data_IF_286557291794
#
_entry.id   IF_286557291794
#
_cell.length_a   1.000
_cell.length_b   1.000
_cell.length_c   1.000
_cell.angle_alpha   90.00
_cell.angle_beta   90.00
_cell.angle_gamma   90.00
#
_symmetry.space_group_name_H-M   'P 1'
#
loop_
_entity.id
_entity.type
_entity.pdbx_description
1 polymer ?
#
# COMPACT_ATOMS: atom_id res chain seq x y z
N UNK A 1 15.69 -1.44 15.05
CA UNK A 1 15.26 -0.47 15.57
C UNK A 1 14.92 0.73 15.34
N UNK A 2 14.78 1.25 13.82
CA UNK A 2 14.31 2.60 13.29
C UNK A 2 13.01 1.95 13.30
N UNK A 3 12.41 0.75 12.97
CA UNK A 3 11.01 0.28 13.05
C UNK A 3 10.15 0.94 14.05
N UNK A 4 11.49 0.79 15.38
CA UNK A 4 10.53 0.56 16.78
C UNK A 4 10.45 2.29 16.79
N UNK A 5 11.44 3.00 16.56
CA UNK A 5 11.11 4.43 16.63
C UNK A 5 10.41 5.11 15.94
N UNK A 6 9.89 4.64 14.46
CA UNK A 6 8.65 5.30 13.81
C UNK A 6 7.64 4.87 14.33
N UNK A 7 7.58 3.85 14.84
CA UNK A 7 6.34 2.95 15.55
C UNK A 7 5.82 3.95 16.89
N UNK A 8 6.59 4.06 17.50
CA UNK A 8 6.39 5.21 18.63
C UNK A 8 6.18 6.82 18.42
N UNK A 9 6.47 7.11 17.53
CA UNK A 9 6.19 8.54 17.13
C UNK A 9 4.93 9.01 16.95
N UNK A 10 4.70 10.00 17.88
CA UNK A 10 2.70 10.38 17.40
C UNK A 10 1.80 10.01 16.69
N UNK A 11 2.79 10.74 15.72
CA UNK A 11 2.38 11.23 14.30
C UNK A 11 1.99 10.04 13.47
N UNK A 12 2.79 8.80 13.97
CA UNK A 12 2.85 7.66 12.77
C UNK A 12 1.68 7.18 13.04
N UNK A 13 1.41 6.11 11.55
CA UNK A 13 0.45 5.26 11.89
C UNK A 13 0.82 4.02 11.07
N UNK A 14 0.78 2.89 11.54
CA UNK A 14 0.71 1.51 11.28
C UNK A 14 -0.59 0.98 10.37
N UNK A 15 -0.99 0.71 9.30
CA UNK A 15 -1.22 -0.04 8.55
C UNK A 15 -1.19 -1.43 8.70
N UNK A 16 -2.07 -2.39 8.86
CA UNK A 16 -1.56 -3.69 8.34
C UNK A 16 -2.42 -3.98 7.30
N UNK A 17 -1.60 -4.41 5.80
CA UNK A 17 -2.34 -5.04 4.79
C UNK A 17 -2.52 -6.47 4.36
N UNK A 18 -3.89 -6.70 3.92
CA UNK A 18 -3.81 -8.24 4.04
C UNK A 18 -4.95 -8.65 2.32
N UNK A 19 -4.40 -9.09 2.23
CA UNK A 19 -5.60 -10.16 0.94
C UNK A 19 -6.74 -9.74 1.18
N UNK A 20 -7.36 -10.00 0.32
CA UNK A 20 -9.13 -9.85 0.62
C UNK A 20 -9.77 -10.81 0.19
N UNK A 21 -9.45 -12.02 -0.21
CA UNK A 21 -9.85 -13.41 -1.09
C UNK A 21 -8.72 -14.45 -0.47
N UNK A 22 -9.14 -15.28 -0.17
CA UNK A 22 -8.96 -16.68 0.16
C UNK A 22 -7.44 -17.58 -0.46
N UNK A 23 -7.69 -16.84 -2.01
CA UNK A 23 -6.53 -17.29 -2.78
C UNK A 23 -5.89 -15.94 -3.18
N UNK A 24 -5.50 -15.36 -2.26
CA UNK A 24 -4.54 -13.92 -2.00
C UNK A 24 -3.83 -13.80 -0.68
N UNK A 25 -2.63 -15.07 -0.76
CA UNK A 25 -1.77 -15.07 0.58
C UNK A 25 -0.98 -13.69 1.15
N UNK A 26 -1.12 -12.53 0.45
CA UNK A 26 -0.03 -11.42 0.06
C UNK A 26 -0.93 -10.61 1.50
N UNK A 27 0.06 -10.38 2.24
CA UNK A 27 0.16 -9.19 3.38
C UNK A 27 1.19 -8.56 3.71
N UNK A 28 1.33 -7.54 4.73
CA UNK A 28 2.49 -6.57 4.74
C UNK A 28 1.92 -5.80 5.88
N UNK A 29 2.48 -4.29 5.84
CA UNK A 29 2.39 -3.47 6.13
C UNK A 29 2.73 -2.02 5.54
N UNK A 30 2.40 -0.54 5.61
CA UNK A 30 2.24 0.36 5.29
C UNK A 30 2.34 1.19 6.85
N UNK A 31 3.83 2.04 6.36
CA UNK A 31 3.71 2.58 7.88
C UNK A 31 3.96 4.17 7.49
N UNK A 32 3.16 4.88 7.93
CA UNK A 32 3.04 5.85 7.55
C UNK A 32 3.64 7.15 8.50
N UNK A 33 5.12 7.93 8.05
CA UNK A 33 6.02 8.78 9.00
C UNK A 33 5.55 10.23 8.20
N UNK A 34 4.80 11.39 8.62
CA UNK A 34 4.24 12.44 8.70
C UNK A 34 5.37 12.99 8.76
N UNK A 35 6.41 13.28 9.61
CA UNK A 35 7.22 14.60 10.02
C UNK A 35 8.31 13.98 9.04
N UNK A 36 8.79 12.75 8.57
CA UNK A 36 9.23 12.73 7.24
C UNK A 36 8.79 12.52 6.03
N UNK A 37 7.32 12.96 5.74
CA UNK A 37 6.74 13.33 4.53
C UNK A 37 6.96 11.89 3.58
N UNK A 38 6.56 10.54 4.16
CA UNK A 38 7.47 9.39 3.66
C UNK A 38 6.86 8.07 4.19
N UNK A 39 6.57 7.14 3.54
CA UNK A 39 5.67 6.26 4.20
C UNK A 39 6.70 5.07 3.53
N UNK A 40 6.65 3.74 4.49
CA UNK A 40 7.37 2.56 3.81
C UNK A 40 6.37 1.51 3.87
N UNK A 41 6.14 0.61 2.68
CA UNK A 41 5.54 -0.40 2.09
C UNK A 41 6.26 -1.65 2.40
N UNK A 42 5.96 -2.54 2.91
CA UNK A 42 6.52 -3.84 2.98
C UNK A 42 5.21 -5.02 2.72
N UNK A 43 5.38 -5.87 1.82
CA UNK A 43 4.26 -6.99 1.65
C UNK A 43 5.32 -8.22 1.48
N UNK A 44 4.33 -8.89 1.35
CA UNK A 44 5.21 -10.33 1.16
C UNK A 44 3.96 -11.22 0.65
N UNK A 45 4.47 -11.94 -0.51
CA UNK A 45 3.47 -13.33 -0.88
C UNK A 45 2.39 -13.00 -1.89
N UNK A 46 3.12 -12.12 -2.91
CA UNK A 46 2.06 -11.34 -3.86
C UNK A 46 2.60 -12.35 -5.04
N UNK A 47 1.32 -12.63 -5.62
CA UNK A 47 1.45 -13.65 -6.65
C UNK A 47 2.11 -12.91 -7.93
N UNK A 48 2.44 -13.15 -8.61
CA UNK A 48 3.16 -12.66 -9.88
C UNK A 48 2.30 -12.08 -11.29
N UNK A 49 2.22 -11.18 -11.82
CA UNK A 49 0.76 -10.47 -12.51
C UNK A 49 1.72 -10.81 -13.84
N UNK A 50 0.43 -10.89 -14.82
CA UNK A 50 0.36 -10.84 -16.36
C UNK A 50 1.26 -9.32 -16.71
N UNK A 51 2.14 -9.86 -18.26
CA UNK A 51 2.93 -8.72 -18.56
C UNK A 51 1.71 -7.44 -18.53
N UNK A 52 2.20 -6.44 -18.88
CA UNK A 52 1.48 -5.26 -18.86
C UNK A 52 0.29 -5.03 -17.51
N UNK A 53 0.25 -5.69 -16.06
CA UNK A 53 -0.13 -5.36 -15.35
C UNK A 53 0.48 -4.96 -14.15
N UNK A 54 -0.26 -3.94 -13.46
CA UNK A 54 0.77 -3.94 -11.91
C UNK A 54 0.03 -3.52 -11.04
N UNK A 55 0.18 -4.11 -9.69
CA UNK A 55 -0.30 -3.57 -8.23
C UNK A 55 -0.40 -2.18 -7.78
N UNK A 56 -1.67 -1.93 -8.02
CA UNK A 56 -1.45 -0.10 -7.64
C UNK A 56 -2.57 -0.10 -6.02
N UNK A 57 -1.92 0.95 -4.87
CA UNK A 57 -2.17 1.37 -3.82
C UNK A 57 -3.17 2.31 -4.04
N UNK A 58 -4.06 2.45 -3.33
CA UNK A 58 -4.85 3.76 -3.74
C UNK A 58 -5.56 3.88 -1.99
N UNK A 59 -5.28 5.24 -1.10
CA UNK A 59 -5.62 5.47 0.17
C UNK A 59 -7.05 6.38 -0.16
N UNK A 60 -7.64 6.34 0.85
CA UNK A 60 -9.02 6.99 1.18
C UNK A 60 -8.81 7.93 2.01
N UNK A 61 -9.53 9.05 1.37
CA UNK A 61 -8.85 10.50 2.18
C UNK A 61 -10.55 11.41 1.34
N UNK A 62 -10.94 11.84 2.87
CA UNK A 62 -12.11 12.58 2.75
C UNK A 62 -13.13 11.85 1.71
N UNK A 63 -13.02 10.74 1.13
CA UNK A 63 -14.32 9.64 0.54
C UNK A 63 -13.86 9.64 -0.43
N UNK A 64 -12.27 10.15 -0.89
CA UNK A 64 -12.03 10.01 -2.68
C UNK A 64 -10.81 9.00 -2.73
N UNK A 65 -10.29 8.09 -3.52
CA UNK A 65 -9.47 7.41 -3.36
C UNK A 65 -8.23 8.09 -4.42
N UNK A 66 -6.97 7.65 -3.36
CA UNK A 66 -6.02 8.70 -4.08
C UNK A 66 -4.76 8.21 -4.46
N UNK A 67 -4.10 8.20 -5.66
CA UNK A 67 -3.51 6.89 -6.13
C UNK A 67 -1.84 7.42 -5.59
N UNK A 68 -1.29 6.34 -4.80
CA UNK A 68 -0.44 6.60 -3.91
C UNK A 68 0.88 5.84 -4.67
N UNK A 69 1.02 5.01 -5.51
CA UNK A 69 1.83 4.04 -5.98
C UNK A 69 1.45 3.40 -6.83
N UNK A 70 2.59 2.37 -7.69
CA UNK A 70 2.34 0.92 -7.97
C UNK A 70 3.63 0.17 -7.63
N UNK A 71 3.67 -0.88 -7.73
CA UNK A 71 4.78 -2.00 -7.46
C UNK A 71 4.51 -3.29 -8.25
N UNK A 72 5.53 -3.24 -8.44
CA UNK A 72 5.69 -4.81 -8.82
C UNK A 72 6.27 -6.01 -8.18
N UNK A 73 6.15 -7.31 -7.45
CA UNK A 73 6.79 -8.10 -6.53
C UNK A 73 7.66 -8.41 -7.55
N UNK A 74 8.66 -8.37 -6.59
CA UNK A 74 9.98 -9.60 -7.15
C UNK A 74 9.80 -10.85 -7.32
N UNK A 75 10.79 -11.75 -7.47
CA UNK A 75 10.85 -13.16 -7.90
C UNK A 75 10.55 -13.72 -6.64
N UNK A 76 10.58 -13.16 -5.30
CA UNK A 76 10.37 -14.01 -4.17
C UNK A 76 8.71 -13.52 -3.49
N UNK A 77 8.20 -12.26 -3.92
CA UNK A 77 6.49 -11.94 -4.44
C UNK A 77 7.06 -11.01 -3.10
N UNK A 78 7.76 -10.47 -3.09
CA UNK A 78 8.22 -9.40 -2.55
C UNK A 78 8.31 -8.28 -2.72
N UNK A 79 7.51 -7.11 -1.82
CA UNK A 79 8.06 -5.58 -2.59
C UNK A 79 8.24 -4.68 -0.84
N UNK A 80 9.18 -4.06 -1.06
CA UNK A 80 9.65 -3.24 -0.05
C UNK A 80 9.65 -1.78 -0.87
N UNK A 81 9.41 -0.42 -0.41
CA UNK A 81 9.32 0.57 -1.32
C UNK A 81 8.59 1.77 -0.26
N UNK A 82 9.60 3.01 -0.38
CA UNK A 82 9.27 3.69 0.40
C UNK A 82 8.77 4.93 -0.38
N UNK A 83 7.74 5.51 -0.30
CA UNK A 83 6.65 6.06 -0.83
C UNK A 83 6.76 7.87 -0.12
N UNK A 84 6.48 8.49 -1.23
CA UNK A 84 6.43 9.89 -0.44
C UNK A 84 4.93 10.15 -0.46
N UNK A 85 4.40 10.89 0.59
CA UNK A 85 3.42 11.49 1.06
C UNK A 85 2.98 12.57 0.45
N UNK A 86 2.12 12.44 -0.31
CA UNK A 86 1.75 13.93 -1.22
C UNK A 86 -0.01 14.51 -0.40
N UNK A 87 -0.76 13.77 -0.84
CA UNK A 87 -1.98 13.97 -0.41
C UNK A 87 -2.78 13.14 0.27
N UNK A 88 -2.46 12.51 0.44
CA UNK A 88 -2.73 10.71 1.45
C UNK A 88 -2.14 10.74 2.72
N UNK A 89 -1.37 11.32 3.19
CA UNK A 89 -0.57 10.99 4.51
C UNK A 89 -2.09 11.47 5.72
N UNK A 90 -3.29 11.68 5.46
CA UNK A 90 -3.91 11.56 6.94
C UNK A 90 -4.70 10.36 6.20
N UNK A 91 -4.27 9.70 5.79
CA UNK A 91 -5.27 8.29 5.20
C UNK A 91 -5.16 7.39 6.18
N UNK A 92 -6.33 6.43 6.67
CA UNK A 92 -6.74 5.17 7.76
C UNK A 92 -6.74 3.83 7.00
N UNK A 93 -6.83 4.21 5.82
CA UNK A 93 -7.17 2.93 4.91
C UNK A 93 -6.65 3.27 3.79
N UNK A 94 -6.53 1.84 2.96
CA UNK A 94 -5.93 1.74 1.70
C UNK A 94 -6.16 0.40 1.12
N UNK A 95 -6.10 0.40 -0.05
CA UNK A 95 -6.43 -0.65 -0.90
C UNK A 95 -5.47 -0.82 -1.98
N UNK A 96 -5.40 -2.07 -2.50
CA UNK A 96 -4.65 -2.70 -3.36
C UNK A 96 -5.50 -3.20 -4.67
N UNK A 97 -5.32 -2.70 -5.72
CA UNK A 97 -6.26 -3.19 -7.06
C UNK A 97 -5.13 -3.65 -8.43
N UNK A 98 -5.17 -4.43 -9.23
CA UNK A 98 -4.51 -4.72 -10.20
C UNK A 98 -4.79 -3.80 -11.69
N UNK A 99 -4.20 -3.21 -11.98
CA UNK A 99 -4.19 -2.04 -13.17
C UNK A 99 -3.35 -2.25 -14.32
N UNK A 100 -3.74 -2.06 -15.40
CA UNK A 100 -3.24 -1.67 -16.42
C UNK A 100 -1.66 -0.70 -15.99
N UNK A 101 -0.66 -0.88 -16.56
CA UNK A 101 0.19 -0.13 -16.53
C UNK A 101 0.11 1.31 -16.68
N UNK A 102 -0.20 1.82 -17.41
CA UNK A 102 -0.62 3.50 -17.81
C UNK A 102 -2.23 3.58 -18.06
N UNK A 103 -2.31 4.78 -18.20
CA UNK A 103 -3.55 5.35 -17.97
C UNK A 103 -4.63 5.32 -17.24
N UNK A 104 -4.34 5.01 -15.85
CA UNK A 104 -5.39 4.63 -14.68
C UNK A 104 -4.81 6.07 -13.70
N UNK A 105 -6.52 6.26 -13.58
CA UNK A 105 -6.30 7.95 -12.78
C UNK A 105 -7.25 7.46 -11.24
N UNK A 106 -8.20 6.67 -11.69
CA UNK A 106 -9.36 5.69 -10.65
C UNK A 106 -9.04 4.60 -10.59
N UNK A 107 -9.05 3.53 -9.29
CA UNK A 107 -8.94 2.27 -9.82
C UNK A 107 -10.48 1.63 -10.07
N UNK A 108 -9.67 1.12 -11.56
CA UNK A 108 -10.88 0.16 -12.17
C UNK A 108 -10.47 -1.75 -12.07
N UNK A 109 -9.40 -1.50 -11.26
CA UNK A 109 -9.62 -3.08 -11.26
C UNK A 109 -9.49 -3.73 -10.10
N UNK A 110 -9.34 -5.00 -10.11
CA UNK A 110 -9.86 -6.20 -8.54
C UNK A 110 -9.27 -5.52 -7.96
N UNK A 111 -10.16 -5.59 -6.52
CA UNK A 111 -9.75 -4.85 -5.25
C UNK A 111 -8.92 -6.26 -4.64
N UNK A 112 -7.90 -6.41 -3.96
CA UNK A 112 -6.52 -7.52 -4.03
C UNK A 112 -6.49 -7.65 -2.56
N UNK A 113 -6.34 -6.44 -1.91
CA UNK A 113 -6.00 -6.13 -0.18
C UNK A 113 -6.44 -5.13 -0.06
N UNK A 114 -6.73 -4.91 1.52
CA UNK A 114 -6.87 -3.40 1.96
C UNK A 114 -6.12 -3.55 3.29
N UNK A 115 -6.05 -2.34 3.84
CA UNK A 115 -5.20 -2.29 4.73
C UNK A 115 -6.20 -0.93 6.01
N UNK A 116 -5.70 -0.71 6.88
CA UNK A 116 -6.58 -0.02 7.84
C UNK A 116 -5.95 0.26 9.37
N UNK A 117 -5.80 1.18 9.80
CA UNK A 117 -5.00 1.55 10.79
C UNK A 117 -5.27 0.60 11.89
N UNK A 118 -3.85 0.37 13.08
CA UNK A 118 -4.30 -0.62 13.75
C UNK A 118 -4.09 0.15 15.04
N UNK A 119 -4.26 -0.06 16.20
CA UNK A 119 -4.46 0.48 17.67
C UNK A 119 -4.14 -0.12 18.33
#
# INVERSE_FOLDING_TARGET
>A
QQVVNLLNQPSNRFLAVKGTAPQMPASGSLVIVPTKQTALLALQNLPPLPQGKVYRMWAYVDGAKIDCTRFIPDANGKVTQTIPLKDWGATTSVIVTIEPEVGITQPTGQQVMTGSVTI
#
